data_IF_609063874620
#
_entry.id   IF_609063874620
#
_cell.length_a   1.000
_cell.length_b   1.000
_cell.length_c   1.000
_cell.angle_alpha   90.00
_cell.angle_beta   90.00
_cell.angle_gamma   90.00
#
_symmetry.space_group_name_H-M   'P 1'
#
loop_
_entity.id
_entity.type
_entity.pdbx_description
1 polymer ?
#
# COMPACT_ATOMS: atom_id res chain seq x y z
N UNK A 1 -15.79 1.70 -11.04
CA UNK A 1 -17.23 1.12 -11.29
C UNK A 1 -17.94 1.59 -9.91
N UNK A 2 -17.62 2.35 -9.27
CA UNK A 2 -18.38 2.89 -8.14
C UNK A 2 -18.95 4.12 -8.65
N UNK A 3 -20.33 4.15 -8.22
CA UNK A 3 -21.31 5.35 -8.71
C UNK A 3 -21.20 6.04 -7.50
N UNK A 4 -21.92 6.07 -6.21
CA UNK A 4 -21.52 6.97 -4.97
C UNK A 4 -20.93 5.69 -3.74
N UNK A 5 -20.24 6.58 -2.89
CA UNK A 5 -19.80 5.96 -1.41
C UNK A 5 -20.80 7.31 -0.41
N UNK A 6 -21.13 6.36 0.42
CA UNK A 6 -22.09 7.24 1.36
C UNK A 6 -22.21 6.94 2.87
N UNK A 7 -22.00 7.43 3.55
CA UNK A 7 -21.61 6.96 5.25
C UNK A 7 -22.85 7.38 5.93
N UNK A 8 -23.13 6.37 6.42
CA UNK A 8 -24.31 6.21 7.14
C UNK A 8 -23.84 6.34 8.98
N UNK A 9 -23.98 7.48 9.27
CA UNK A 9 -22.95 7.48 10.78
C UNK A 9 -24.17 7.13 12.06
N UNK A 10 -23.30 6.71 13.00
CA UNK A 10 -24.40 6.44 14.38
C UNK A 10 -25.48 5.52 14.58
N UNK A 11 -26.40 6.41 15.22
CA UNK A 11 -27.69 5.52 15.32
C UNK A 11 -28.83 4.85 14.34
N UNK A 12 -28.70 6.23 13.27
CA UNK A 12 -29.28 5.95 12.29
C UNK A 12 -28.95 4.60 11.28
N UNK A 13 -28.24 4.33 11.34
CA UNK A 13 -27.68 2.81 10.81
C UNK A 13 -28.01 2.13 11.40
N UNK A 14 -27.69 2.11 12.76
CA UNK A 14 -28.53 0.80 13.55
C UNK A 14 -29.52 0.44 13.32
N UNK A 15 -30.76 1.94 12.87
CA UNK A 15 -31.93 1.83 12.83
C UNK A 15 -32.06 0.66 11.79
N UNK A 16 -31.59 1.21 10.55
CA UNK A 16 -31.97 0.56 9.13
C UNK A 16 -31.22 -0.75 8.91
N UNK A 17 -29.72 -1.08 9.36
CA UNK A 17 -29.25 -2.21 9.12
C UNK A 17 -28.59 -3.02 10.00
N UNK A 18 -29.29 -2.76 11.51
CA UNK A 18 -29.44 -4.08 12.43
C UNK A 18 -28.09 -3.00 13.43
N UNK A 19 -28.00 -4.05 15.07
CA UNK A 19 -27.01 -3.60 15.84
C UNK A 19 -25.35 -3.55 15.50
N UNK A 20 -25.22 -4.49 14.40
CA UNK A 20 -23.61 -4.38 14.04
C UNK A 20 -23.32 -3.10 13.09
N UNK A 21 -24.33 -2.23 12.93
CA UNK A 21 -24.27 -1.19 12.48
C UNK A 21 -24.05 0.16 13.62
N UNK A 22 -23.93 -0.09 14.93
CA UNK A 22 -23.50 0.74 15.97
C UNK A 22 -23.00 2.03 15.50
N UNK A 23 -21.53 1.68 14.74
CA UNK A 23 -20.22 1.94 14.53
C UNK A 23 -20.52 3.17 13.33
N UNK A 24 -21.92 3.03 12.57
CA UNK A 24 -22.22 3.12 10.97
C UNK A 24 -22.45 2.61 10.25
N UNK A 25 -22.64 2.95 9.06
CA UNK A 25 -22.46 1.84 7.70
C UNK A 25 -21.79 2.86 6.41
N UNK A 26 -20.57 2.16 5.74
CA UNK A 26 -20.23 2.68 4.68
C UNK A 26 -21.49 1.92 3.54
N UNK A 27 -22.29 2.68 2.53
CA UNK A 27 -23.21 2.26 1.93
C UNK A 27 -22.26 2.53 0.24
N UNK A 28 -22.03 1.19 -0.63
CA UNK A 28 -21.41 1.89 -1.59
C UNK A 28 -22.34 1.47 -2.94
N UNK A 29 -22.68 2.11 -3.28
CA UNK A 29 -23.58 1.82 -4.76
C UNK A 29 -22.71 1.89 -6.00
N UNK A 30 -22.52 0.70 -6.74
CA UNK A 30 -21.87 0.34 -8.18
C UNK A 30 -22.55 1.14 -9.26
N UNK A 31 -21.43 1.23 -10.43
CA UNK A 31 -22.60 1.57 -11.51
C UNK A 31 -23.36 1.07 -12.39
N UNK A 32 -24.34 1.13 -12.69
CA UNK A 32 -25.73 0.18 -13.14
C UNK A 32 -25.87 1.25 -14.63
N UNK A 33 -26.52 -0.11 -15.92
CA UNK A 33 -26.69 0.78 -17.05
C UNK A 33 -27.85 2.05 -16.80
N UNK A 34 -27.26 2.93 -18.33
CA UNK A 34 -28.75 3.81 -18.37
C UNK A 34 -29.47 3.36 -19.79
N UNK A 35 -30.71 3.52 -19.63
CA UNK A 35 -31.20 3.53 -21.14
C UNK A 35 -30.68 4.75 -22.73
N UNK A 36 -30.52 4.02 -23.62
CA UNK A 36 -29.56 4.97 -24.47
C UNK A 36 -28.04 4.29 -25.43
N UNK A 37 -27.56 5.11 -26.15
CA UNK A 37 -26.47 4.53 -26.74
C UNK A 37 -25.46 3.81 -25.72
N UNK A 38 -24.90 2.61 -26.29
CA UNK A 38 -23.50 2.51 -25.38
C UNK A 38 -22.12 3.87 -25.33
N UNK A 39 -22.26 3.84 -24.32
CA UNK A 39 -21.49 4.60 -23.54
C UNK A 39 -20.25 3.78 -23.21
N UNK A 40 -18.67 4.16 -23.62
CA UNK A 40 -17.60 3.35 -23.66
C UNK A 40 -16.58 4.75 -22.24
N UNK A 41 -16.04 3.93 -21.66
CA UNK A 41 -14.75 5.03 -20.96
C UNK A 41 -13.65 4.06 -20.95
N UNK A 42 -12.26 4.37 -21.15
CA UNK A 42 -11.22 3.37 -21.05
C UNK A 42 -10.42 4.37 -20.22
N UNK A 43 -9.32 3.88 -19.42
CA UNK A 43 -8.37 4.83 -18.42
C UNK A 43 -6.82 4.01 -18.77
N UNK A 44 -5.94 4.71 -18.48
CA UNK A 44 -4.99 4.46 -18.01
C UNK A 44 -4.01 5.13 -17.15
N UNK A 45 -3.61 4.75 -16.14
CA UNK A 45 -2.74 5.48 -15.10
C UNK A 45 -1.35 5.26 -15.22
N UNK A 46 -0.41 5.77 -15.17
CA UNK A 46 0.92 5.04 -15.05
C UNK A 46 1.74 5.99 -13.96
N UNK A 47 2.92 5.48 -13.01
CA UNK A 47 3.77 6.92 -12.75
C UNK A 47 4.90 5.53 -11.93
N UNK A 48 6.08 6.19 -11.25
CA UNK A 48 6.77 5.72 -10.63
C UNK A 48 6.79 5.79 -9.10
N UNK A 49 7.23 5.39 -8.67
CA UNK A 49 6.48 5.09 -6.72
C UNK A 49 8.40 5.31 -6.36
N UNK A 50 8.44 5.94 -5.75
CA UNK A 50 10.01 6.12 -5.27
C UNK A 50 9.93 6.79 -3.16
N UNK A 51 10.87 5.90 -2.59
CA UNK A 51 11.38 6.36 -1.10
C UNK A 51 11.34 8.01 -0.76
N UNK A 52 10.61 8.47 -0.38
CA UNK A 52 10.98 9.47 0.28
C UNK A 52 11.46 9.99 1.40
N UNK A 53 11.22 8.73 2.29
CA UNK A 53 11.43 8.92 3.66
C UNK A 53 13.52 9.70 3.65
N UNK A 54 13.20 10.66 4.95
CA UNK A 54 14.74 10.74 5.05
C UNK A 54 15.21 10.21 6.42
N UNK A 55 16.27 9.06 6.41
CA UNK A 55 16.71 7.99 7.56
C UNK A 55 17.31 8.59 7.85
N UNK A 56 17.39 8.59 9.06
CA UNK A 56 18.38 9.34 10.22
C UNK A 56 19.92 8.06 10.30
N UNK A 57 21.05 9.14 10.58
CA UNK A 57 21.63 8.11 10.06
C UNK A 57 22.72 7.33 12.31
N UNK A 58 23.11 6.66 12.13
CA UNK A 58 23.38 6.07 13.01
C UNK A 58 24.46 6.52 13.42
N UNK A 59 24.62 6.48 14.89
CA UNK A 59 25.96 7.59 15.52
C UNK A 59 27.14 6.11 17.11
N UNK A 60 28.12 6.58 16.72
CA UNK A 60 28.70 6.17 18.05
C UNK A 60 29.94 7.13 17.90
N UNK A 61 30.17 7.40 19.51
CA UNK A 61 31.64 7.75 19.82
C UNK A 61 32.58 7.13 19.88
N UNK A 62 33.88 7.19 20.08
CA UNK A 62 34.53 7.07 19.89
C UNK A 62 36.02 7.90 20.59
N UNK A 63 37.01 7.18 21.44
CA UNK A 63 38.01 7.97 21.98
C UNK A 63 39.13 8.19 21.12
N UNK A 64 40.24 8.53 21.79
CA UNK A 64 41.43 8.67 20.38
C UNK A 64 41.96 7.75 20.30
N UNK A 65 42.14 6.44 20.48
CA UNK A 65 42.41 4.93 19.97
C UNK A 65 41.62 4.91 18.99
N UNK A 66 39.94 5.31 18.84
CA UNK A 66 39.09 4.45 17.75
C UNK A 66 38.20 3.72 18.44
N UNK A 67 38.27 3.27 19.98
CA UNK A 67 37.56 2.38 20.65
C UNK A 67 36.58 2.86 20.88
N UNK A 68 35.33 2.31 21.07
CA UNK A 68 33.80 3.09 21.23
C UNK A 68 34.17 2.89 22.95
N UNK A 69 33.33 4.70 22.84
CA UNK A 69 33.61 5.29 24.29
C UNK A 69 32.52 5.97 24.18
N UNK A 70 31.28 5.51 25.21
CA UNK A 70 29.88 5.97 25.25
C UNK A 70 29.78 6.74 26.12
N UNK A 71 28.54 7.59 26.30
CA UNK A 71 28.42 9.05 27.36
C UNK A 71 28.47 8.38 28.70
N UNK A 72 28.28 7.05 29.04
CA UNK A 72 27.64 6.63 30.09
C UNK A 72 29.35 6.28 30.54
N UNK A 73 29.96 5.46 29.59
CA UNK A 73 31.47 5.42 29.78
C UNK A 73 32.24 6.24 30.16
N UNK A 74 32.05 8.03 29.59
CA UNK A 74 33.20 9.01 29.38
C UNK A 74 32.21 9.66 30.86
N UNK A 75 31.13 9.44 31.47
CA UNK A 75 30.20 9.75 32.58
C UNK A 75 31.10 9.24 33.92
N UNK A 76 31.50 7.90 33.73
CA UNK A 76 32.11 6.69 34.79
C UNK A 76 33.82 7.21 34.90
N UNK A 77 34.33 8.09 33.99
CA UNK A 77 35.66 8.03 33.84
C UNK A 77 36.37 7.10 33.49
N UNK A 78 35.95 6.22 32.44
CA UNK A 78 36.55 5.11 31.80
C UNK A 78 37.35 5.50 30.54
N UNK A 79 36.99 6.57 29.85
CA UNK A 79 37.38 6.63 28.54
C UNK A 79 36.91 8.39 28.07
N UNK A 80 37.80 9.34 27.25
CA UNK A 80 37.23 10.71 26.77
C UNK A 80 36.58 10.66 25.63
N UNK A 81 35.35 10.97 25.47
CA UNK A 81 34.85 10.87 23.97
C UNK A 81 36.13 12.10 23.08
N UNK A 82 36.47 11.65 21.86
CA UNK A 82 37.71 12.37 21.11
C UNK A 82 36.79 12.38 19.78
N UNK A 83 36.14 11.40 19.01
CA UNK A 83 34.90 11.66 17.87
C UNK A 83 33.94 11.30 17.90
N UNK A 84 32.79 11.71 17.01
CA UNK A 84 31.61 10.92 16.56
C UNK A 84 31.51 10.46 15.35
N UNK A 85 31.59 9.45 15.48
CA UNK A 85 31.33 8.72 14.10
C UNK A 85 29.87 8.41 13.52
N UNK A 86 29.45 8.90 12.17
CA UNK A 86 28.44 9.13 11.44
C UNK A 86 27.91 7.93 10.69
N UNK A 87 27.19 7.56 10.37
CA UNK A 87 26.45 6.52 8.95
C UNK A 87 25.14 5.59 8.89
N UNK A 88 24.78 5.97 7.31
CA UNK A 88 23.59 5.99 7.43
C UNK A 88 23.39 4.75 5.99
N UNK A 89 23.47 3.41 6.72
CA UNK A 89 23.14 2.31 5.92
C UNK A 89 22.02 2.41 4.95
N UNK A 90 20.81 2.78 5.20
CA UNK A 90 19.45 2.91 4.64
C UNK A 90 19.95 4.14 3.59
N UNK A 91 20.60 5.11 3.39
CA UNK A 91 20.84 6.07 2.18
C UNK A 91 21.98 5.80 1.47
N UNK A 92 23.10 4.96 1.82
CA UNK A 92 24.47 4.75 1.74
C UNK A 92 24.17 2.91 0.62
N UNK A 93 23.45 2.62 1.49
CA UNK A 93 23.55 0.70 1.19
C UNK A 93 21.80 1.00 0.73
N UNK A 94 21.39 1.43 0.39
CA UNK A 94 19.75 1.76 0.14
C UNK A 94 18.67 0.10 -0.37
N UNK A 95 18.11 -0.26 0.62
CA UNK A 95 17.34 -1.35 0.07
C UNK A 95 16.03 -1.07 -0.76
N UNK A 96 15.65 0.44 -0.79
CA UNK A 96 14.37 0.61 -1.51
C UNK A 96 15.00 1.25 -2.95
N UNK A 97 13.98 0.70 -3.89
CA UNK A 97 14.12 0.85 -5.40
C UNK A 97 13.14 1.97 -5.66
N UNK A 98 13.18 2.44 -7.12
CA UNK A 98 12.49 2.76 -8.15
C UNK A 98 11.06 2.05 -8.27
N UNK A 99 9.95 2.13 -7.35
CA UNK A 99 8.77 1.26 -7.72
C UNK A 99 8.12 1.90 -9.15
N UNK A 100 6.95 0.89 -9.14
CA UNK A 100 6.06 1.44 -10.39
C UNK A 100 4.56 1.04 -10.29
N UNK A 101 3.84 2.03 -10.79
CA UNK A 101 2.89 1.71 -10.54
C UNK A 101 1.76 1.63 -11.74
N UNK A 102 0.86 1.22 -12.44
CA UNK A 102 0.23 0.46 -13.51
C UNK A 102 -1.03 0.67 -13.42
N UNK A 103 -2.16 0.83 -14.08
CA UNK A 103 -3.60 0.88 -13.84
C UNK A 103 -4.16 0.70 -15.57
N UNK A 104 -5.13 0.04 -15.90
CA UNK A 104 -5.81 0.08 -16.94
C UNK A 104 -7.28 -0.65 -16.84
N UNK A 105 -7.61 0.42 -17.12
CA UNK A 105 -9.60 -0.02 -17.06
C UNK A 105 -10.59 0.67 -18.30
N UNK A 106 -11.12 -0.55 -18.81
CA UNK A 106 -12.49 -0.37 -19.56
C UNK A 106 -13.49 -0.35 -19.24
N UNK A 107 -14.67 -0.22 -19.48
CA UNK A 107 -15.90 0.10 -19.14
C UNK A 107 -17.34 0.26 -20.37
N UNK A 108 -18.10 -0.20 -20.65
CA UNK A 108 -18.95 -0.17 -21.27
C UNK A 108 -20.61 0.09 -20.54
N UNK A 109 -21.34 0.83 -20.68
CA UNK A 109 -22.56 0.99 -19.88
C UNK A 109 -23.56 1.08 -21.00
N UNK A 110 -24.74 0.78 -21.01
CA UNK A 110 -25.94 1.38 -22.03
C UNK A 110 -26.86 0.12 -21.95
N UNK A 111 -28.10 0.80 -22.54
CA UNK A 111 -29.12 -0.30 -23.17
C UNK A 111 -30.05 0.23 -23.24
N UNK A 112 -31.76 -0.38 -23.66
CA UNK A 112 -33.28 0.26 -23.98
C UNK A 112 -33.88 0.16 -22.61
N UNK A 113 -34.82 0.92 -22.68
CA UNK A 113 -35.36 1.13 -21.99
C UNK A 113 -36.20 -0.05 -21.11
N UNK A 114 -35.74 -1.23 -21.58
CA UNK A 114 -36.15 -2.83 -21.01
C UNK A 114 -34.76 -3.01 -20.70
N UNK A 115 -34.12 -3.17 -20.77
CA UNK A 115 -32.82 -3.88 -20.63
C UNK A 115 -31.49 -2.45 -20.77
N UNK A 116 -30.94 -2.67 -19.39
CA UNK A 116 -29.61 -1.70 -18.63
C UNK A 116 -28.99 -2.57 -18.31
N UNK A 117 -27.32 -2.30 -19.08
CA UNK A 117 -26.52 -2.97 -18.63
C UNK A 117 -25.32 -2.13 -18.40
N UNK A 118 -24.00 -2.82 -17.04
CA UNK A 118 -22.74 -1.75 -16.96
C UNK A 118 -21.63 -3.06 -17.34
N UNK A 119 -20.62 -3.43 -18.12
CA UNK A 119 -19.53 -4.15 -17.89
C UNK A 119 -18.43 -3.22 -17.38
N UNK A 120 -17.67 -4.05 -16.97
CA UNK A 120 -16.17 -2.98 -16.87
C UNK A 120 -15.22 -4.50 -16.17
N UNK A 121 -13.67 -3.86 -16.51
CA UNK A 121 -12.70 -5.19 -16.43
C UNK A 121 -11.44 -3.88 -16.00
N UNK A 122 -10.64 -4.02 -14.81
CA UNK A 122 -9.60 -2.87 -14.33
C UNK A 122 -8.20 -4.50 -14.27
N UNK A 123 -7.23 -3.88 -14.67
CA UNK A 123 -6.25 -4.76 -14.30
C UNK A 123 -4.85 -3.34 -13.73
N UNK A 124 -4.42 -3.77 -12.86
CA UNK A 124 -3.65 -3.17 -11.88
C UNK A 124 -2.36 -3.73 -11.60
N UNK A 125 -1.33 -2.96 -11.44
CA UNK A 125 0.59 -3.73 -11.30
C UNK A 125 0.91 -3.17 -10.79
N UNK A 126 1.39 -3.01 -9.45
CA UNK A 126 2.09 -1.87 -8.57
C UNK A 126 3.14 -3.16 -8.18
N UNK A 127 4.68 -2.27 -8.28
CA UNK A 127 5.96 -2.24 -7.89
C UNK A 127 6.18 -1.59 -6.84
N UNK A 128 6.43 -1.78 -5.89
CA UNK A 128 6.63 -1.15 -4.56
C UNK A 128 7.96 -0.66 -4.79
N UNK A 129 8.32 0.18 -3.56
CA UNK A 129 9.80 0.87 -3.15
C UNK A 129 10.42 -0.44 -2.57
N UNK A 130 10.14 -1.53 -2.47
CA UNK A 130 10.73 -3.05 -1.91
C UNK A 130 10.31 -3.79 -2.41
N UNK A 131 11.99 -4.25 -2.76
CA UNK A 131 11.61 -5.56 -3.45
C UNK A 131 10.77 -6.77 -3.36
N UNK A 132 10.32 -6.92 -2.39
CA UNK A 132 9.39 -7.89 -2.19
C UNK A 132 8.17 -7.26 -2.08
N UNK A 133 7.48 -6.57 -2.66
CA UNK A 133 6.28 -5.34 -2.14
C UNK A 133 5.91 -5.43 -3.50
N UNK A 134 4.88 -6.18 -4.03
CA UNK A 134 3.94 -6.32 -5.76
C UNK A 134 2.64 -6.95 -5.21
N UNK A 135 2.30 -6.04 -6.18
CA UNK A 135 0.72 -6.53 -6.19
C UNK A 135 0.27 -6.72 -7.68
N UNK A 136 -0.56 -7.66 -8.06
CA UNK A 136 -1.60 -7.72 -9.58
C UNK A 136 -2.85 -8.01 -8.71
N UNK A 137 -3.78 -7.68 -9.44
CA UNK A 137 -5.06 -7.21 -9.62
C UNK A 137 -5.79 -7.31 -10.76
N UNK A 138 -6.37 -8.50 -11.26
CA UNK A 138 -7.86 -8.18 -12.42
C UNK A 138 -8.73 -8.10 -11.32
N UNK A 139 -9.68 -7.04 -12.07
CA UNK A 139 -11.46 -6.85 -11.30
C UNK A 139 -12.11 -7.06 -12.68
N UNK A 140 -13.41 -7.56 -12.84
CA UNK A 140 -13.92 -7.88 -13.86
C UNK A 140 -15.90 -7.45 -12.83
N UNK A 141 -16.41 -6.98 -13.63
CA UNK A 141 -17.29 -6.62 -12.85
C UNK A 141 -18.73 -6.35 -14.13
N UNK A 142 -20.12 -6.81 -13.73
CA UNK A 142 -21.37 -6.94 -14.73
C UNK A 142 -22.19 -6.76 -14.05
N UNK A 143 -23.59 -5.56 -14.48
CA UNK A 143 -24.34 -5.42 -13.69
C UNK A 143 -25.58 -5.57 -14.75
N UNK A 144 -26.69 -6.17 -14.47
CA UNK A 144 -28.04 -5.96 -15.87
C UNK A 144 -28.69 -6.15 -14.92
N UNK A 145 -29.71 -5.12 -15.66
CA UNK A 145 -31.10 -4.85 -15.17
C UNK A 145 -32.20 -5.20 -16.13
N UNK A 146 -33.36 -5.93 -16.22
CA UNK A 146 -34.22 -6.55 -17.25
C UNK A 146 -35.82 -6.21 -16.90
N UNK A 147 -35.93 -5.38 -17.36
CA UNK A 147 -38.17 -5.50 -17.17
C UNK A 147 -38.62 -6.37 -18.07
N UNK A 148 -38.74 -8.08 -17.27
CA UNK A 148 -38.98 -8.55 -17.97
C UNK A 148 -40.80 -8.62 -18.54
N UNK A 149 -41.08 -8.23 -17.78
CA UNK A 149 -42.86 -7.52 -17.51
C UNK A 149 -43.19 -6.80 -16.65
N UNK A 150 -44.34 -5.92 -16.74
CA UNK A 150 -45.12 -4.88 -15.75
C UNK A 150 -45.01 -5.36 -14.61
N UNK A 151 -44.76 -6.24 -13.94
CA UNK A 151 -44.94 -6.82 -12.95
C UNK A 151 -43.42 -7.93 -12.25
N UNK A 152 -42.73 -7.35 -13.45
CA UNK A 152 -41.66 -8.58 -12.69
C UNK A 152 -40.14 -7.89 -13.35
N UNK A 153 -39.07 -7.52 -12.30
CA UNK A 153 -37.67 -6.70 -12.77
C UNK A 153 -36.75 -7.58 -12.05
N UNK A 154 -35.71 -7.93 -13.26
CA UNK A 154 -34.29 -8.92 -12.87
C UNK A 154 -33.26 -8.04 -12.76
N UNK A 155 -32.87 -7.97 -11.66
CA UNK A 155 -31.23 -7.42 -11.75
C UNK A 155 -30.72 -8.37 -11.16
N UNK A 156 -29.43 -8.10 -11.73
CA UNK A 156 -27.84 -9.20 -11.54
C UNK A 156 -27.04 -8.70 -11.25
N UNK A 157 -26.25 -8.69 -10.49
CA UNK A 157 -24.97 -7.70 -10.07
C UNK A 157 -23.79 -9.35 -9.68
N UNK A 158 -22.84 -9.21 -10.28
CA UNK A 158 -21.31 -10.08 -10.71
C UNK A 158 -20.62 -9.41 -10.75
N UNK A 159 -19.37 -9.83 -9.75
CA UNK A 159 -17.83 -9.21 -9.87
C UNK A 159 -17.08 -9.83 -9.50
N UNK A 160 -15.69 -10.18 -10.27
CA UNK A 160 -14.24 -11.31 -10.02
C UNK A 160 -13.25 -10.72 -9.77
N UNK A 161 -12.75 -10.46 -8.89
CA UNK A 161 -11.67 -10.43 -8.12
C UNK A 161 -10.41 -11.61 -7.94
N UNK A 162 -9.46 -10.79 -8.80
CA UNK A 162 -7.98 -12.15 -8.64
C UNK A 162 -7.00 -11.14 -8.51
N UNK A 163 -6.40 -11.29 -6.76
CA UNK A 163 -5.46 -10.74 -6.98
C UNK A 163 -4.29 -11.60 -5.89
N UNK A 164 -3.11 -11.21 -6.28
CA UNK A 164 -1.74 -11.68 -5.76
C UNK A 164 -0.78 -10.74 -5.06
N UNK A 165 -0.58 -10.50 -4.29
CA UNK A 165 0.38 -9.55 -3.00
C UNK A 165 1.33 -10.23 -2.43
N UNK A 166 2.07 -9.72 -2.91
CA UNK A 166 3.72 -10.29 -1.83
C UNK A 166 3.40 -8.93 -0.92
N UNK A 167 3.90 -9.35 0.54
CA UNK A 167 4.30 -7.62 1.23
C UNK A 167 5.80 -8.33 1.76
N UNK A 168 6.50 -6.93 2.00
CA UNK A 168 7.62 -7.17 2.94
C UNK A 168 7.58 -7.43 4.13
N UNK A 169 7.97 -8.07 4.80
CA UNK A 169 8.29 -8.21 6.53
C UNK A 169 8.76 -6.78 7.20
N UNK A 170 7.36 -6.20 7.29
CA UNK A 170 7.68 -4.67 7.79
C UNK A 170 6.84 -4.45 9.06
N UNK A 171 6.25 -5.69 9.94
CA UNK A 171 5.57 -5.58 10.50
C UNK A 171 6.42 -5.40 12.39
N UNK A 172 6.26 -5.70 13.09
CA UNK A 172 7.30 -6.51 14.71
C UNK A 172 8.22 -7.32 14.16
N UNK A 173 8.76 -6.96 13.31
CA UNK A 173 9.71 -7.72 13.21
C UNK A 173 11.33 -7.05 13.41
N UNK A 174 11.57 -7.19 15.05
CA UNK A 174 13.68 -6.44 14.98
C UNK A 174 14.52 -6.65 13.98
N UNK A 175 13.83 -8.27 13.49
CA UNK A 175 14.89 -8.48 12.53
C UNK A 175 14.99 -7.70 10.70
N UNK A 176 13.80 -7.03 10.67
CA UNK A 176 13.67 -6.59 9.17
C UNK A 176 14.70 -5.83 9.16
N UNK A 177 14.61 -5.36 7.80
CA UNK A 177 16.01 -4.72 7.22
C UNK A 177 16.24 -3.26 7.41
N UNK A 178 14.67 -2.86 7.68
CA UNK A 178 14.79 -0.91 8.17
C UNK A 178 15.33 -0.96 9.49
N UNK A 179 14.67 -1.89 10.24
CA UNK A 179 15.31 -1.93 11.63
C UNK A 179 17.28 -2.58 11.87
N UNK A 180 16.85 -3.58 11.00
CA UNK A 180 18.83 -3.74 10.74
C UNK A 180 19.37 -2.71 10.56
N UNK A 181 18.99 -1.63 9.14
CA UNK A 181 20.04 0.14 9.48
C UNK A 181 19.85 0.64 10.33
N UNK A 182 18.88 0.54 11.33
CA UNK A 182 18.24 1.38 12.15
C UNK A 182 19.66 1.52 13.42
N UNK A 183 18.97 -0.17 13.93
CA UNK A 183 20.45 -0.78 14.39
C UNK A 183 21.41 -1.19 14.11
N UNK A 184 22.16 -0.78 13.41
CA UNK A 184 23.17 -1.00 12.64
C UNK A 184 24.42 -0.55 13.14
N UNK A 185 25.34 -0.04 12.70
CA UNK A 185 26.94 0.48 12.48
C UNK A 185 26.62 1.68 12.31
N UNK A 186 27.59 2.89 13.03
CA UNK A 186 27.64 3.84 12.49
C UNK A 186 29.06 3.86 11.03
N UNK A 187 29.71 2.74 10.79
CA UNK A 187 30.51 2.66 10.12
C UNK A 187 30.18 2.12 8.99
N UNK A 188 30.01 2.17 8.01
CA UNK A 188 30.06 1.29 6.53
C UNK A 188 31.24 0.30 6.19
N UNK A 189 32.40 0.29 6.52
CA UNK A 189 32.96 -0.66 6.78
C UNK A 189 33.00 -2.40 7.42
N UNK A 190 32.01 -2.35 7.69
CA UNK A 190 31.30 -3.65 8.18
C UNK A 190 31.19 -4.76 7.38
N UNK A 191 31.25 -5.73 8.08
CA UNK A 191 30.72 -6.77 7.04
C UNK A 191 29.39 -7.23 6.64
N UNK A 192 28.30 -5.96 7.07
CA UNK A 192 27.06 -6.21 6.41
C UNK A 192 26.99 -4.74 6.28
N UNK A 193 28.26 -3.88 5.53
CA UNK A 193 27.56 -2.71 4.80
C UNK A 193 27.08 -1.42 5.66
N UNK A 194 27.34 -1.88 7.39
CA UNK A 194 26.62 -0.94 8.49
C UNK A 194 25.14 -1.52 8.96
N UNK A 195 24.62 -2.50 8.52
CA UNK A 195 23.59 -2.91 9.02
C UNK A 195 24.10 -4.28 9.82
N UNK A 196 22.69 -4.09 10.91
CA UNK A 196 23.04 -4.65 12.21
C UNK A 196 22.52 -6.15 12.38
N UNK A 197 21.55 -6.61 11.55
CA UNK A 197 21.08 -7.96 11.52
C UNK A 197 21.12 -8.57 10.05
N UNK A 198 20.23 -8.12 9.31
CA UNK A 198 20.32 -8.61 7.69
C UNK A 198 20.77 -7.34 7.03
N UNK A 199 21.37 -7.79 5.89
CA UNK A 199 21.88 -6.64 4.42
C UNK A 199 20.68 -6.54 3.84
N UNK A 200 20.54 -6.08 2.64
CA UNK A 200 19.40 -5.84 1.48
C UNK A 200 19.08 -6.55 0.59
N UNK A 201 20.35 -7.64 0.69
CA UNK A 201 20.17 -8.86 -0.42
C UNK A 201 19.72 -9.81 0.71
N UNK A 202 19.28 -10.30 1.74
CA UNK A 202 19.69 -11.84 2.44
C UNK A 202 17.74 -10.70 3.11
#
# INVERSE_FOLDING_TARGET
>A
DIESIEVVKGPSAAALYGTDAANGVIQIRTKQGRPGPTRWNAFIEGGPLKDITTWPANYTSVDDTGASCTLTSEAAGKCSIDTVRTFNPLEVNSPFQTGSRQQYGVSASGGSEVTTFFLSGDFEREKGVYHPNDLRRTSLRANLHHTASRLLDIAVSTGYTSSNLALPQNDNNSAGIASSGLLGSASGNTAKLGYGFLTPTQ
#
